data_IF_190556741428
#
_entry.id   IF_190556741428
#
_cell.length_a   1.000
_cell.length_b   1.000
_cell.length_c   1.000
_cell.angle_alpha   90.00
_cell.angle_beta   90.00
_cell.angle_gamma   90.00
#
_symmetry.space_group_name_H-M   'P 1'
#
loop_
_entity.id
_entity.type
_entity.pdbx_description
1 polymer ?
#
# COMPACT_ATOMS: atom_id res chain seq x y z
N UNK A 1 14.88 55.74 -61.55
CA UNK A 1 13.34 55.26 -61.52
C UNK A 1 12.97 56.00 -59.87
N UNK A 2 11.69 56.35 -60.14
CA UNK A 2 11.41 56.88 -58.70
C UNK A 2 11.11 55.83 -57.60
N UNK A 3 11.44 54.95 -56.78
CA UNK A 3 10.92 54.26 -55.44
C UNK A 3 9.67 55.18 -55.30
N UNK A 4 8.65 53.91 -55.05
CA UNK A 4 7.28 54.62 -54.44
C UNK A 4 7.01 54.85 -53.64
N UNK A 5 6.48 55.99 -53.15
CA UNK A 5 6.44 56.42 -51.90
C UNK A 5 5.45 56.21 -51.12
N UNK A 6 5.72 54.99 -49.69
CA UNK A 6 4.87 54.49 -48.96
C UNK A 6 4.20 55.46 -48.37
N UNK A 7 2.16 54.90 -48.43
CA UNK A 7 1.63 55.53 -47.98
C UNK A 7 1.98 55.59 -45.94
N UNK A 8 1.48 57.17 -45.67
CA UNK A 8 1.93 56.91 -44.02
C UNK A 8 1.19 55.72 -43.94
N UNK A 9 0.06 55.38 -44.03
CA UNK A 9 -1.21 54.47 -43.06
C UNK A 9 -0.46 53.21 -43.66
N UNK A 10 0.23 53.28 -44.33
CA UNK A 10 0.65 51.58 -44.40
C UNK A 10 1.94 51.49 -44.05
N UNK A 11 2.92 52.29 -43.45
CA UNK A 11 3.79 52.65 -42.82
C UNK A 11 3.70 52.17 -40.95
N UNK A 12 2.54 53.07 -40.50
CA UNK A 12 1.85 52.69 -39.78
C UNK A 12 1.40 51.24 -39.34
N UNK A 13 0.48 50.67 -40.55
CA UNK A 13 -0.42 49.40 -39.82
C UNK A 13 1.32 48.38 -40.07
N UNK A 14 1.92 48.87 -40.75
CA UNK A 14 3.41 47.77 -40.01
C UNK A 14 4.08 47.71 -39.53
N UNK A 15 3.98 48.90 -38.77
CA UNK A 15 4.72 49.05 -37.54
C UNK A 15 4.02 48.60 -36.67
N UNK A 16 2.51 48.84 -36.29
CA UNK A 16 1.78 48.25 -35.75
C UNK A 16 1.81 46.53 -35.66
N UNK A 17 1.67 45.90 -37.20
CA UNK A 17 1.60 44.57 -37.29
C UNK A 17 3.44 43.83 -36.51
N UNK A 18 4.25 44.49 -36.74
CA UNK A 18 5.57 44.02 -36.48
C UNK A 18 5.46 44.29 -34.70
N UNK A 19 5.33 45.14 -34.08
CA UNK A 19 4.94 45.15 -32.30
C UNK A 19 3.81 43.90 -32.42
N UNK A 20 2.81 43.79 -33.02
CA UNK A 20 1.81 43.05 -32.37
C UNK A 20 2.29 41.50 -32.66
N UNK A 21 2.92 41.21 -33.65
CA UNK A 21 3.91 39.67 -33.86
C UNK A 21 5.12 39.73 -32.96
N UNK A 22 5.90 40.84 -32.60
CA UNK A 22 6.80 40.82 -31.88
C UNK A 22 6.31 40.35 -30.02
N UNK A 23 5.23 40.95 -29.49
CA UNK A 23 4.49 40.82 -28.38
C UNK A 23 3.55 39.36 -28.35
N UNK A 24 3.32 38.91 -29.74
CA UNK A 24 2.61 37.42 -29.57
C UNK A 24 3.62 36.54 -29.74
N UNK A 25 4.54 36.69 -30.00
CA UNK A 25 5.81 35.68 -30.31
C UNK A 25 6.67 35.96 -28.57
N UNK A 26 6.92 36.68 -27.99
CA UNK A 26 7.28 36.85 -26.83
C UNK A 26 6.12 36.22 -25.08
N UNK A 27 4.90 36.71 -25.82
CA UNK A 27 3.48 36.07 -25.03
C UNK A 27 3.59 34.71 -24.88
N UNK A 28 3.80 34.10 -26.22
CA UNK A 28 3.71 32.42 -26.47
C UNK A 28 5.65 31.98 -26.29
N UNK A 29 6.30 32.41 -25.96
CA UNK A 29 7.86 31.97 -25.35
C UNK A 29 7.30 32.20 -24.23
N UNK A 30 6.75 33.03 -23.39
CA UNK A 30 7.03 33.41 -21.95
C UNK A 30 5.49 32.30 -21.35
N UNK A 31 4.51 32.11 -22.14
CA UNK A 31 3.61 31.04 -21.57
C UNK A 31 4.34 29.71 -21.60
N UNK A 32 5.17 29.10 -23.01
CA UNK A 32 5.88 27.95 -22.58
C UNK A 32 6.84 27.89 -21.84
N UNK A 33 7.61 28.13 -21.80
CA UNK A 33 8.50 28.71 -20.42
C UNK A 33 8.10 28.87 -19.05
N UNK A 34 6.93 29.33 -18.72
CA UNK A 34 5.74 29.32 -17.71
C UNK A 34 5.50 27.51 -17.29
N UNK A 35 4.84 26.66 -18.44
CA UNK A 35 4.42 26.01 -18.53
C UNK A 35 5.58 24.59 -17.94
N UNK A 36 6.55 25.05 -18.83
CA UNK A 36 7.86 23.86 -18.81
C UNK A 36 8.21 24.18 -17.51
N UNK A 37 8.84 24.99 -16.91
CA UNK A 37 8.58 25.61 -15.30
C UNK A 37 7.51 24.76 -14.06
N UNK A 38 6.70 25.28 -14.53
CA UNK A 38 5.48 24.69 -13.56
C UNK A 38 5.19 22.99 -13.80
N UNK A 39 5.82 22.65 -15.00
CA UNK A 39 6.13 21.22 -15.04
C UNK A 39 7.22 20.35 -14.71
N UNK A 40 8.16 20.57 -14.31
CA UNK A 40 9.47 20.62 -13.89
C UNK A 40 9.21 20.72 -12.41
N UNK A 41 8.66 21.84 -11.73
CA UNK A 41 8.54 21.87 -10.41
C UNK A 41 7.77 20.84 -9.80
N UNK A 42 6.80 20.47 -10.67
CA UNK A 42 5.27 19.49 -10.22
C UNK A 42 6.31 17.94 -10.01
N UNK A 43 7.00 17.49 -11.12
CA UNK A 43 7.89 16.59 -11.62
C UNK A 43 9.14 16.28 -10.29
N UNK A 44 9.60 17.74 -10.02
CA UNK A 44 10.68 17.64 -8.87
C UNK A 44 10.09 17.60 -7.26
N UNK A 45 8.87 17.68 -7.13
CA UNK A 45 8.04 17.36 -5.72
C UNK A 45 7.26 16.05 -6.07
N UNK A 46 6.87 16.09 -7.26
CA UNK A 46 5.98 14.08 -7.44
C UNK A 46 6.82 12.93 -7.48
N UNK A 47 8.11 12.77 -7.60
CA UNK A 47 8.58 11.74 -8.56
C UNK A 47 9.60 11.25 -7.03
N UNK A 48 9.63 11.99 -6.21
CA UNK A 48 10.55 11.92 -4.94
C UNK A 48 9.37 10.99 -4.12
N UNK A 49 8.20 11.60 -3.88
CA UNK A 49 7.11 10.94 -2.94
C UNK A 49 6.66 9.44 -3.96
N UNK A 50 6.53 9.70 -5.06
CA UNK A 50 6.61 8.00 -5.90
C UNK A 50 7.36 7.32 -5.31
N UNK A 51 8.51 7.47 -5.45
CA UNK A 51 9.48 6.88 -5.10
C UNK A 51 10.02 6.39 -3.33
N UNK A 52 9.17 7.24 -2.92
CA UNK A 52 9.38 6.97 -1.36
C UNK A 52 8.27 6.02 -1.19
N UNK A 53 7.35 6.09 -1.44
CA UNK A 53 6.04 5.30 -1.58
C UNK A 53 6.13 4.09 -2.31
N UNK A 54 6.90 3.49 -3.39
CA UNK A 54 7.65 2.81 -4.21
C UNK A 54 8.50 1.65 -3.20
N UNK A 55 8.97 2.35 -2.78
CA UNK A 55 10.44 1.71 -1.71
C UNK A 55 9.93 1.26 -0.80
N UNK A 56 8.73 1.63 0.02
CA UNK A 56 8.07 1.44 1.37
C UNK A 56 7.34 -0.18 0.96
N UNK A 57 6.89 0.31 -0.53
CA UNK A 57 5.99 -1.22 -0.42
C UNK A 57 7.06 -2.37 -0.91
N UNK A 58 7.68 -2.11 -1.62
CA UNK A 58 9.23 -3.22 -1.91
C UNK A 58 9.47 -3.85 -0.35
N UNK A 59 9.92 -2.96 0.39
CA UNK A 59 10.56 -3.01 1.74
C UNK A 59 9.42 -4.13 2.65
N UNK A 60 8.36 -3.62 2.21
CA UNK A 60 7.02 -4.75 2.87
C UNK A 60 6.66 -5.99 2.41
N UNK A 61 7.22 -5.98 1.03
CA UNK A 61 7.13 -7.29 0.00
C UNK A 61 8.13 -7.97 0.19
N UNK A 62 9.45 -7.54 0.69
CA UNK A 62 10.71 -8.05 0.80
C UNK A 62 10.78 -8.94 2.01
N UNK A 63 10.15 -7.92 3.32
CA UNK A 63 9.76 -8.76 4.57
C UNK A 63 8.58 -10.03 4.93
N UNK A 64 7.45 -9.48 3.49
CA UNK A 64 6.49 -10.70 3.87
C UNK A 64 7.55 -11.88 2.93
N UNK A 65 8.02 -12.09 1.98
CA UNK A 65 8.72 -12.72 1.39
C UNK A 65 9.75 -13.86 2.32
N UNK A 66 10.17 -12.81 3.15
CA UNK A 66 11.04 -13.54 4.07
C UNK A 66 10.72 -14.80 4.89
N UNK A 67 9.27 -13.92 5.14
CA UNK A 67 8.18 -14.95 6.34
C UNK A 67 7.47 -15.76 5.79
N UNK A 68 7.17 -15.97 4.41
CA UNK A 68 6.72 -17.00 3.43
C UNK A 68 8.10 -18.20 3.10
N UNK A 69 8.75 -17.75 3.05
CA UNK A 69 10.46 -18.99 3.06
C UNK A 69 10.52 -19.30 4.26
N UNK A 70 10.38 -18.85 5.45
CA UNK A 70 10.25 -19.29 6.59
C UNK A 70 9.05 -20.35 6.66
N UNK A 71 8.02 -20.41 6.75
CA UNK A 71 7.11 -21.41 6.51
C UNK A 71 7.26 -22.39 5.21
N UNK A 72 7.89 -22.15 4.41
CA UNK A 72 8.15 -22.99 3.31
C UNK A 72 9.31 -23.85 3.79
N UNK A 73 9.99 -23.51 4.71
CA UNK A 73 11.07 -24.65 5.49
C UNK A 73 10.47 -25.11 6.46
N UNK A 74 9.97 -24.85 6.74
CA UNK A 74 9.33 -25.51 8.27
C UNK A 74 7.66 -25.27 8.60
N UNK A 75 6.51 -25.76 7.67
CA UNK A 75 5.23 -25.96 7.96
C UNK A 75 4.63 -26.34 9.75
N UNK A 76 5.90 -26.38 10.27
CA UNK A 76 5.27 -26.60 11.30
C UNK A 76 5.66 -25.47 12.98
N UNK A 77 6.11 -24.18 11.99
CA UNK A 77 6.66 -23.43 12.57
C UNK A 77 6.06 -23.00 13.97
N UNK A 78 6.52 -22.84 15.09
CA UNK A 78 5.68 -22.15 16.23
C UNK A 78 5.81 -20.64 16.17
N UNK A 79 4.15 -20.21 16.92
CA UNK A 79 4.56 -18.82 17.77
C UNK A 79 5.60 -18.04 17.85
N UNK A 80 6.63 -19.01 18.96
CA UNK A 80 7.35 -18.81 19.10
C UNK A 80 8.95 -18.13 18.47
N UNK A 81 9.06 -19.58 17.58
CA UNK A 81 9.65 -19.64 16.21
C UNK A 81 9.08 -18.18 15.15
N UNK A 82 7.97 -17.79 15.26
CA UNK A 82 7.70 -16.42 14.28
C UNK A 82 8.01 -15.80 14.75
N UNK A 83 7.77 -15.19 15.76
CA UNK A 83 8.58 -13.81 17.00
C UNK A 83 9.74 -13.94 16.68
N UNK A 84 10.95 -14.84 16.83
CA UNK A 84 11.91 -14.91 17.21
C UNK A 84 12.40 -14.81 15.91
N UNK A 85 12.05 -15.01 14.93
CA UNK A 85 12.44 -14.75 13.33
C UNK A 85 12.35 -13.20 12.81
N UNK A 86 10.97 -12.82 13.39
CA UNK A 86 10.71 -11.41 12.97
C UNK A 86 11.54 -10.40 13.97
N UNK A 87 12.30 -10.82 15.58
CA UNK A 87 13.04 -9.93 16.26
C UNK A 87 14.54 -9.97 16.02
N UNK A 88 14.61 -11.15 15.30
CA UNK A 88 16.22 -11.40 15.21
C UNK A 88 16.65 -11.03 13.35
N UNK A 89 15.28 -11.25 12.13
CA UNK A 89 15.86 -11.01 10.97
C UNK A 89 15.24 -9.61 10.41
N UNK A 90 14.32 -8.71 11.51
CA UNK A 90 14.56 -7.27 10.84
C UNK A 90 14.63 -6.92 12.24
N UNK A 91 15.07 -5.64 11.62
CA UNK A 91 15.21 -4.34 13.01
C UNK A 91 13.93 -4.11 14.08
N UNK A 92 14.72 -3.16 15.24
CA UNK A 92 13.91 -3.46 16.26
C UNK A 92 11.95 -2.47 15.81
N UNK A 93 12.25 -1.88 15.05
CA UNK A 93 10.61 -1.50 14.11
C UNK A 93 10.81 -2.00 12.96
N UNK A 94 8.94 -2.12 12.92
CA UNK A 94 9.21 -2.70 10.92
C UNK A 94 8.93 -1.41 10.50
N UNK A 95 9.13 -1.70 9.25
CA UNK A 95 9.54 -0.73 8.01
C UNK A 95 8.04 0.53 7.82
N UNK A 96 8.56 1.53 7.87
CA UNK A 96 7.61 2.79 7.70
C UNK A 96 6.52 2.90 7.60
N UNK A 97 5.66 3.11 8.57
CA UNK A 97 4.43 3.22 8.17
C UNK A 97 3.41 1.91 8.06
N UNK A 98 3.92 0.38 8.48
CA UNK A 98 3.46 -0.57 8.89
C UNK A 98 3.36 -0.84 10.27
N UNK A 99 1.97 -0.97 10.35
CA UNK A 99 1.51 -1.18 11.79
C UNK A 99 1.76 -2.91 12.41
N UNK A 100 1.53 -3.65 11.59
CA UNK A 100 1.91 -5.15 11.85
C UNK A 100 2.08 -6.12 11.09
N UNK A 101 2.76 -6.92 11.10
CA UNK A 101 2.76 -8.59 10.13
C UNK A 101 2.13 -9.54 11.08
N UNK A 102 1.48 -10.69 10.22
CA UNK A 102 1.15 -11.15 10.62
C UNK A 102 0.39 -12.54 9.86
N UNK A 103 0.02 -13.60 10.37
CA UNK A 103 -0.12 -14.86 9.43
C UNK A 103 -1.38 -15.29 9.72
N UNK A 104 -1.78 -15.54 8.49
CA UNK A 104 -3.09 -16.29 8.25
C UNK A 104 -3.44 -17.72 7.84
N UNK A 105 -3.88 -18.69 8.30
CA UNK A 105 -3.51 -20.29 8.17
C UNK A 105 -4.75 -20.56 7.57
N UNK A 106 -5.04 -20.81 6.30
CA UNK A 106 -6.07 -21.35 5.49
C UNK A 106 -6.78 -22.74 5.62
N UNK A 107 -7.85 -23.02 6.43
CA UNK A 107 -8.48 -23.77 7.50
C UNK A 107 -9.30 -24.39 7.07
N UNK A 108 -9.67 -25.54 6.23
CA UNK A 108 -10.90 -26.30 6.33
C UNK A 108 -11.75 -26.52 7.52
N UNK A 109 -13.21 -26.46 7.48
CA UNK A 109 -14.05 -26.18 8.72
C UNK A 109 -13.72 -27.46 9.91
N UNK A 110 -13.29 -28.53 9.15
CA UNK A 110 -12.95 -30.18 10.23
C UNK A 110 -11.95 -29.75 10.78
N UNK A 111 -10.92 -28.78 10.48
CA UNK A 111 -9.53 -28.94 11.27
C UNK A 111 -9.70 -27.22 11.97
N UNK A 112 -10.86 -26.36 11.91
CA UNK A 112 -11.12 -25.25 13.04
C UNK A 112 -10.69 -25.11 14.62
N UNK A 113 -11.31 -26.40 14.76
CA UNK A 113 -11.66 -26.81 16.67
C UNK A 113 -9.99 -27.18 16.77
N UNK A 114 -9.43 -27.74 15.93
CA UNK A 114 -7.78 -28.62 16.43
C UNK A 114 -7.12 -27.14 16.25
N UNK A 115 -7.06 -26.31 15.27
CA UNK A 115 -6.28 -25.14 14.84
C UNK A 115 -6.76 -24.42 16.33
N UNK A 116 -7.94 -24.01 16.87
CA UNK A 116 -8.58 -23.49 17.91
C UNK A 116 -7.55 -23.90 19.25
N UNK A 117 -7.44 -25.05 19.60
CA UNK A 117 -6.73 -25.28 20.93
C UNK A 117 -5.06 -25.97 20.78
N UNK A 118 -5.17 -25.86 19.14
CA UNK A 118 -3.36 -25.72 19.16
C UNK A 118 -2.95 -24.33 19.28
N UNK A 119 -3.27 -23.30 18.92
CA UNK A 119 -3.00 -21.74 19.11
C UNK A 119 -3.39 -21.52 20.73
N UNK A 120 -4.43 -21.99 21.59
CA UNK A 120 -4.80 -21.68 22.67
C UNK A 120 -3.49 -22.19 23.66
N UNK A 121 -3.07 -23.53 23.70
CA UNK A 121 -2.09 -24.19 23.83
C UNK A 121 -0.59 -23.49 23.91
N UNK A 122 -0.20 -23.51 22.83
CA UNK A 122 1.05 -22.28 22.04
C UNK A 122 0.65 -20.52 23.22
N UNK A 123 0.46 -20.85 24.43
CA UNK A 123 0.14 -19.52 25.32
C UNK A 123 -1.07 -18.40 24.70
N UNK A 124 -2.44 -18.73 23.84
CA UNK A 124 -3.27 -17.94 23.64
C UNK A 124 -4.67 -18.23 24.21
N UNK A 125 -4.61 -18.66 25.69
CA UNK A 125 -6.02 -18.92 26.02
C UNK A 125 -7.06 -18.59 25.61
N UNK A 126 -7.35 -17.23 25.47
CA UNK A 126 -8.52 -16.58 24.64
C UNK A 126 -8.84 -16.45 23.12
N UNK A 127 -8.02 -17.22 22.62
CA UNK A 127 -8.00 -17.73 21.06
C UNK A 127 -9.24 -17.89 20.55
N UNK A 128 -10.07 -17.41 19.88
CA UNK A 128 -11.31 -17.59 19.33
C UNK A 128 -11.25 -17.48 17.30
N UNK A 129 -11.81 -18.02 16.70
CA UNK A 129 -12.21 -17.24 15.44
C UNK A 129 -13.20 -16.33 14.84
N UNK A 130 -12.73 -15.66 14.63
CA UNK A 130 -14.20 -14.35 14.36
C UNK A 130 -14.34 -13.94 13.41
N UNK A 131 -15.25 -13.61 12.46
CA UNK A 131 -16.29 -13.37 13.40
C UNK A 131 -17.42 -14.86 12.93
N UNK A 132 -17.48 -15.43 13.92
CA UNK A 132 -18.95 -16.67 14.04
C UNK A 132 -19.47 -17.14 12.85
N UNK A 133 -19.43 -17.86 12.48
CA UNK A 133 -20.25 -18.32 10.99
C UNK A 133 -19.66 -20.19 10.28
N UNK A 134 -20.57 -20.59 9.53
CA UNK A 134 -20.51 -21.20 8.87
C UNK A 134 -19.80 -20.98 7.24
N UNK A 135 -18.40 -21.28 6.75
CA UNK A 135 -17.60 -20.99 5.50
C UNK A 135 -17.07 -22.37 4.97
N UNK A 136 -16.94 -22.30 3.87
CA UNK A 136 -16.10 -23.48 3.04
C UNK A 136 -14.80 -23.81 3.23
N UNK A 137 -14.18 -22.47 3.21
CA UNK A 137 -12.69 -22.12 3.93
C UNK A 137 -12.86 -21.06 4.91
N UNK A 138 -12.26 -21.39 6.07
CA UNK A 138 -11.65 -19.99 7.22
C UNK A 138 -10.04 -20.02 6.81
N UNK A 139 -9.61 -18.43 6.91
CA UNK A 139 -8.40 -17.87 7.12
C UNK A 139 -8.37 -16.84 8.72
N UNK A 140 -8.51 -17.61 9.68
CA UNK A 140 -7.75 -16.77 10.58
C UNK A 140 -6.35 -16.08 10.86
N UNK A 141 -5.80 -15.04 11.57
CA UNK A 141 -5.06 -14.81 11.63
C UNK A 141 -4.29 -15.52 12.55
N UNK A 142 -3.79 -16.33 12.85
CA UNK A 142 -3.05 -17.42 13.86
C UNK A 142 -1.59 -16.80 14.83
N UNK A 143 -0.79 -15.68 13.90
CA UNK A 143 -0.08 -14.74 14.44
C UNK A 143 0.05 -13.77 13.90
N UNK A 144 -0.02 -12.19 15.09
CA UNK A 144 0.60 -10.91 14.36
C UNK A 144 1.69 -10.87 15.93
N UNK A 145 2.45 -9.57 15.35
CA UNK A 145 3.58 -9.03 15.66
C UNK A 145 3.36 -7.26 15.27
N UNK A 146 3.95 -6.58 15.87
CA UNK A 146 4.30 -6.80 17.47
C UNK A 146 2.69 -7.27 17.90
N UNK A 147 2.86 -8.03 19.05
CA UNK A 147 2.13 -8.71 20.03
C UNK A 147 1.70 -7.91 21.14
N UNK A 148 1.22 -6.49 20.73
CA UNK A 148 1.25 -5.37 21.86
C UNK A 148 0.10 -4.05 21.41
N UNK A 149 -0.26 -3.55 22.54
CA UNK A 149 -1.01 -2.71 21.96
C UNK A 149 -2.50 -2.90 21.12
N UNK A 150 -2.39 -1.62 20.30
CA UNK A 150 -4.07 -1.41 19.37
C UNK A 150 -4.69 -3.08 18.60
N UNK A 151 -3.25 -3.98 18.24
CA UNK A 151 -3.57 -4.54 16.84
C UNK A 151 -3.57 -5.77 17.75
N UNK A 152 -3.95 -6.27 18.61
CA UNK A 152 -4.01 -7.65 19.69
C UNK A 152 -5.28 -7.94 18.76
N UNK A 153 -6.62 -7.52 18.56
CA UNK A 153 -8.02 -8.03 17.93
C UNK A 153 -7.45 -8.50 16.56
N UNK A 154 -6.73 -8.10 15.54
CA UNK A 154 -5.98 -8.87 14.75
C UNK A 154 -5.93 -10.49 14.64
N UNK A 155 -5.64 -10.92 15.88
CA UNK A 155 -5.45 -12.22 15.98
C UNK A 155 -6.69 -13.09 16.32
N UNK A 156 -6.97 -13.82 15.30
CA UNK A 156 -8.37 -14.58 15.55
C UNK A 156 -9.50 -14.07 14.37
N UNK A 157 -8.94 -13.39 13.61
CA UNK A 157 -10.00 -12.39 12.70
C UNK A 157 -9.71 -13.48 11.41
N UNK A 158 -10.70 -13.69 10.81
CA UNK A 158 -11.42 -14.54 9.45
C UNK A 158 -10.91 -13.32 8.69
N UNK A 159 -10.19 -13.66 7.44
CA UNK A 159 -9.88 -12.86 6.23
C UNK A 159 -10.76 -12.99 5.49
N UNK A 160 -11.51 -14.62 5.35
CA UNK A 160 -12.19 -14.76 4.36
C UNK A 160 -13.76 -14.65 5.27
N UNK A 161 -13.97 -13.67 5.92
CA UNK A 161 -15.27 -13.08 6.40
C UNK A 161 -15.26 -11.33 5.74
N UNK A 162 -14.16 -10.92 5.74
CA UNK A 162 -14.12 -9.68 4.76
C UNK A 162 -14.15 -9.93 3.38
N UNK A 163 -14.72 -9.05 2.49
CA UNK A 163 -14.67 -9.63 0.37
C UNK A 163 -13.84 -8.23 0.06
N UNK A 164 -13.37 -7.34 0.59
CA UNK A 164 -12.23 -6.74 0.07
C UNK A 164 -10.86 -7.58 0.02
N UNK A 165 -10.66 -7.69 1.76
CA UNK A 165 -9.50 -8.91 2.15
C UNK A 165 -9.47 -9.96 1.70
N UNK A 166 -10.30 -10.90 1.55
CA UNK A 166 -10.39 -12.35 1.01
C UNK A 166 -10.06 -12.29 -0.41
N UNK A 167 -10.84 -10.82 -1.42
CA UNK A 167 -10.24 -10.97 -2.38
C UNK A 167 -8.91 -10.23 -2.69
N UNK A 168 -8.32 -10.25 -2.01
CA UNK A 168 -6.66 -9.46 -2.21
C UNK A 168 -6.54 -10.87 -1.73
N UNK A 169 -6.33 -11.88 -1.01
CA UNK A 169 -5.65 -12.95 -0.45
C UNK A 169 -5.69 -13.90 -1.27
N UNK A 170 -7.01 -14.16 -2.08
CA UNK A 170 -7.50 -14.86 -3.14
C UNK A 170 -6.28 -14.94 -4.31
N UNK A 171 -6.36 -13.53 -4.73
CA UNK A 171 -5.59 -12.61 -5.85
C UNK A 171 -4.21 -13.32 -5.60
N UNK A 172 -3.92 -13.20 -4.12
CA UNK A 172 -2.11 -13.50 -3.95
C UNK A 172 -1.66 -15.08 -4.02
N UNK A 173 -3.08 -15.79 -3.34
CA UNK A 173 -3.13 -17.28 -3.59
C UNK A 173 -3.22 -17.37 -5.21
N UNK A 174 -3.66 -16.94 -6.02
CA UNK A 174 -3.84 -17.57 -6.95
C UNK A 174 -2.84 -17.29 -8.37
N UNK A 175 -1.98 -15.91 -7.88
CA UNK A 175 -0.87 -15.63 -8.83
C UNK A 175 0.47 -15.74 -8.36
N UNK A 176 0.94 -15.86 -6.82
CA UNK A 176 2.09 -16.22 -6.54
C UNK A 176 2.47 -14.33 -5.82
N UNK A 177 2.27 -13.82 -6.68
CA UNK A 177 2.29 -12.26 -6.12
C UNK A 177 1.51 -11.26 -5.24
N UNK A 178 2.36 -10.51 -4.54
CA UNK A 178 2.08 -9.67 -3.39
C UNK A 178 0.42 -9.25 -4.14
N UNK A 179 -0.28 -8.81 -3.21
CA UNK A 179 -1.83 -8.08 -3.56
C UNK A 179 -1.94 -7.34 -2.48
N UNK A 180 -1.87 -5.77 -2.64
CA UNK A 180 -2.63 -5.02 -1.80
C UNK A 180 -4.36 -4.79 -1.90
N UNK A 181 -4.28 -4.95 -0.66
CA UNK A 181 -5.96 -5.05 -0.90
C UNK A 181 -6.70 -3.04 -1.26
N UNK A 182 -7.78 -3.51 -1.40
CA UNK A 182 -8.52 -1.44 -1.35
C UNK A 182 -8.93 -1.11 -0.04
N UNK A 183 -9.09 0.11 0.17
CA UNK A 183 -8.41 0.84 1.26
C UNK A 183 -9.87 0.24 2.43
N UNK A 184 -8.90 -0.79 3.65
CA UNK A 184 -10.24 -1.17 4.32
C UNK A 184 -9.69 -0.63 6.03
N UNK A 185 -11.01 -1.06 6.83
CA UNK A 185 -11.08 -0.13 7.99
C UNK A 185 -9.66 -1.82 8.92
N UNK A 186 -9.31 -1.36 9.85
CA UNK A 186 -8.08 -2.14 10.50
C UNK A 186 -8.85 -2.25 11.88
N UNK A 187 -8.50 -3.73 12.24
CA UNK A 187 -9.15 -4.79 13.27
C UNK A 187 -8.45 -4.37 14.39
N UNK A 188 -8.78 -3.32 15.26
CA UNK A 188 -8.46 -2.85 17.08
C UNK A 188 -9.18 -2.80 18.01
N UNK A 189 -8.52 -2.71 18.62
CA UNK A 189 -9.09 -2.98 20.25
C UNK A 189 -10.02 -2.19 20.92
N UNK A 190 -9.95 -0.42 20.40
CA UNK A 190 -10.68 0.67 21.01
C UNK A 190 -11.41 1.03 19.85
N UNK A 191 -12.91 0.80 20.16
CA UNK A 191 -14.28 1.14 19.45
C UNK A 191 -14.30 2.18 19.56
N UNK A 192 -13.69 3.53 20.92
CA UNK A 192 -13.71 4.48 21.31
C UNK A 192 -13.06 5.84 20.31
N UNK A 193 -11.99 5.08 19.43
CA UNK A 193 -11.38 6.18 18.81
C UNK A 193 -11.61 5.56 17.41
N UNK A 194 -11.74 7.22 16.52
CA UNK A 194 -12.33 7.30 15.15
C UNK A 194 -11.61 5.96 14.46
N UNK A 195 -12.78 5.31 13.20
CA UNK A 195 -11.86 3.75 12.63
C UNK A 195 -10.96 4.60 11.51
N UNK A 196 -9.64 4.04 11.66
CA UNK A 196 -8.32 3.89 10.95
C UNK A 196 -8.56 2.75 9.69
N UNK A 197 -8.51 3.87 8.54
CA UNK A 197 -8.24 2.82 7.05
C UNK A 197 -7.30 3.19 6.77
N UNK A 198 -6.88 1.97 5.96
CA UNK A 198 -5.59 1.24 5.59
C UNK A 198 -5.53 0.42 4.72
N UNK A 199 -4.66 -0.45 4.60
CA UNK A 199 -4.87 -1.55 3.73
C UNK A 199 -3.75 -2.73 3.64
N UNK A 200 -4.09 -3.84 3.19
CA UNK A 200 -3.16 -4.97 3.68
C UNK A 200 -2.47 -5.76 2.32
N UNK A 201 -1.47 -5.71 2.95
CA UNK A 201 -0.66 -6.41 1.68
C UNK A 201 -0.57 -7.88 2.20
N UNK A 202 -1.15 -8.69 1.04
CA UNK A 202 -0.98 -10.25 0.99
C UNK A 202 0.02 -11.04 0.66
N UNK A 203 0.56 -12.23 0.39
CA UNK A 203 1.53 -13.31 -0.06
C UNK A 203 1.07 -14.16 0.59
N UNK A 204 1.05 -15.15 -0.52
CA UNK A 204 0.68 -16.55 -0.12
C UNK A 204 2.23 -16.77 0.90
#
# INVERSE_FOLDING_TARGET
MKLPSISPVLLSLLVAAAGALATGGAWRGMHTLEREVARDDFEAVFSPVFSALQRRLQDNEQLLRGTTGLFAADPALTREQWRTYLYTTQLDDLPPGTHSIGYARLTPPRELDWLVETIRREGQPGFEVYPLGPRDVYAPVVYVEPFAGRITRALGFDIMSDPVRRAAAEAARDSGEARLSAGVELTRESETQAPQRGAVLYLP
#
